data_IF_292839797455
#
_entry.id   IF_292839797455
#
_cell.length_a   1.000
_cell.length_b   1.000
_cell.length_c   1.000
_cell.angle_alpha   90.00
_cell.angle_beta   90.00
_cell.angle_gamma   90.00
#
_symmetry.space_group_name_H-M   'P 1'
#
loop_
_entity.id
_entity.type
_entity.pdbx_description
1 polymer ?
#
# COMPACT_ATOMS: atom_id res chain seq x y z
N UNK A 1 26.88 -10.47 1.44
CA UNK A 1 25.85 -9.35 2.00
C UNK A 1 25.89 -10.45 3.52
N UNK A 2 25.80 -9.51 4.72
CA UNK A 2 25.71 -10.16 6.15
C UNK A 2 24.54 -9.93 6.56
N UNK A 3 23.46 -11.04 6.55
CA UNK A 3 21.70 -10.80 6.85
C UNK A 3 21.93 -10.61 8.39
N UNK A 4 22.58 -9.08 9.01
CA UNK A 4 23.00 -9.49 10.63
C UNK A 4 21.34 -8.99 11.29
N UNK A 5 20.48 -8.71 10.45
CA UNK A 5 19.39 -8.44 11.21
C UNK A 5 18.20 -8.91 11.32
N UNK A 6 18.87 -10.02 10.11
CA UNK A 6 17.80 -11.30 9.95
C UNK A 6 16.80 -10.95 9.04
N UNK A 7 16.83 -9.99 8.47
CA UNK A 7 15.71 -9.10 7.74
C UNK A 7 15.35 -9.40 6.21
N UNK A 8 17.10 -9.44 5.81
CA UNK A 8 16.96 -9.85 3.78
C UNK A 8 16.64 -11.54 4.23
N UNK A 9 15.84 -11.69 3.15
CA UNK A 9 14.91 -13.00 2.94
C UNK A 9 14.59 -13.04 1.85
N UNK A 10 13.63 -14.31 1.47
CA UNK A 10 13.29 -14.88 0.16
C UNK A 10 11.69 -14.78 0.27
N UNK A 11 11.31 -14.58 -1.29
CA UNK A 11 9.72 -14.46 -1.72
C UNK A 11 8.82 -15.67 -0.95
N UNK A 12 9.82 -16.80 -1.19
CA UNK A 12 8.73 -17.46 -0.73
C UNK A 12 8.64 -17.76 1.21
N UNK A 13 9.54 -17.48 1.63
CA UNK A 13 9.58 -16.87 3.31
C UNK A 13 8.61 -15.96 3.45
N UNK A 14 8.53 -14.48 2.60
CA UNK A 14 7.71 -13.60 2.96
C UNK A 14 5.99 -13.81 2.98
N UNK A 15 5.82 -14.94 2.01
CA UNK A 15 4.93 -15.47 1.21
C UNK A 15 4.03 -16.00 2.67
N UNK A 16 4.64 -16.65 3.24
CA UNK A 16 4.25 -17.23 4.35
C UNK A 16 3.00 -16.38 5.22
N UNK A 17 3.06 -15.19 5.79
CA UNK A 17 2.35 -13.87 6.34
C UNK A 17 1.22 -13.40 5.63
N UNK A 18 0.96 -14.21 4.38
CA UNK A 18 -0.02 -13.84 3.47
C UNK A 18 -1.22 -15.17 3.81
N UNK A 19 -2.41 -14.66 4.04
CA UNK A 19 -3.65 -15.76 3.86
C UNK A 19 -5.07 -14.84 3.79
N UNK A 20 -5.55 -15.83 3.24
CA UNK A 20 -7.10 -15.40 2.94
C UNK A 20 -7.71 -14.38 3.92
N UNK A 21 -8.68 -13.01 3.19
CA UNK A 21 -9.58 -12.85 4.54
C UNK A 21 -8.42 -11.34 5.36
N UNK A 22 -6.98 -11.42 4.56
CA UNK A 22 -6.20 -10.25 5.22
C UNK A 22 -6.49 -9.12 4.72
N UNK A 23 -6.19 -8.06 5.67
CA UNK A 23 -6.08 -6.73 5.51
C UNK A 23 -4.53 -6.71 4.39
N UNK A 24 -4.67 -6.14 3.23
CA UNK A 24 -3.01 -5.92 3.02
C UNK A 24 -3.27 -4.75 2.24
N UNK A 25 -2.43 -3.76 2.86
CA UNK A 25 -1.47 -2.41 2.15
C UNK A 25 -0.87 -2.07 1.08
N UNK A 26 -0.67 -1.36 0.54
CA UNK A 26 0.61 -1.73 -0.94
C UNK A 26 0.49 -0.19 -1.13
N UNK A 27 1.72 0.14 -1.20
CA UNK A 27 2.44 0.88 -2.49
C UNK A 27 2.26 1.31 -3.71
N UNK A 28 2.67 2.64 -4.03
CA UNK A 28 2.23 2.49 -5.49
C UNK A 28 1.09 3.45 -6.05
N UNK A 29 1.64 4.43 -7.06
CA UNK A 29 0.69 5.15 -7.99
C UNK A 29 0.32 4.47 -9.61
N UNK A 30 -0.83 4.21 -9.45
CA UNK A 30 -1.16 3.50 -10.99
C UNK A 30 -0.47 2.31 -11.64
N UNK A 31 0.43 1.82 -10.40
CA UNK A 31 1.26 0.38 -11.06
C UNK A 31 2.77 1.36 -10.52
N UNK A 32 3.34 2.18 -10.33
CA UNK A 32 4.46 2.96 -10.39
C UNK A 32 4.83 2.75 -8.62
N UNK A 33 6.11 1.92 -8.68
CA UNK A 33 6.06 1.91 -7.43
C UNK A 33 5.47 1.17 -6.44
N UNK A 34 5.09 0.07 -7.40
CA UNK A 34 3.88 -0.99 -7.03
C UNK A 34 5.15 -2.42 -6.81
N UNK A 35 5.12 -3.35 -5.80
CA UNK A 35 5.89 -3.96 -5.69
C UNK A 35 6.03 -5.82 -6.41
N UNK A 36 6.18 -5.68 -7.94
CA UNK A 36 5.92 -6.22 -8.53
C UNK A 36 5.66 -7.99 -7.92
N UNK A 37 7.09 -8.40 -7.82
CA UNK A 37 7.28 -9.59 -7.42
C UNK A 37 6.41 -10.26 -6.50
N UNK A 38 6.17 -9.57 -5.40
CA UNK A 38 5.71 -10.15 -3.96
C UNK A 38 3.80 -10.13 -4.73
N UNK A 39 3.18 -9.14 -5.36
CA UNK A 39 1.96 -9.24 -5.93
C UNK A 39 1.80 -10.38 -6.97
N UNK A 40 2.86 -10.63 -7.73
CA UNK A 40 2.56 -12.10 -8.64
C UNK A 40 2.66 -13.31 -7.83
N UNK A 41 3.57 -13.31 -6.54
CA UNK A 41 3.46 -14.63 -5.58
C UNK A 41 2.67 -14.50 -4.92
N UNK A 42 1.65 -13.12 -4.40
CA UNK A 42 0.47 -13.37 -3.99
C UNK A 42 -0.61 -14.07 -4.48
N UNK A 43 -0.74 -13.46 -6.34
CA UNK A 43 -1.74 -13.98 -7.11
C UNK A 43 -1.46 -15.76 -7.13
N UNK A 44 -0.11 -15.72 -7.61
CA UNK A 44 0.08 -17.21 -7.43
C UNK A 44 0.03 -18.32 -6.41
N UNK A 45 0.02 -18.00 -5.49
CA UNK A 45 -0.30 -18.13 -4.23
C UNK A 45 -2.04 -18.62 -3.84
N UNK A 46 -2.17 -17.79 -4.97
CA UNK A 46 -3.87 -17.66 -4.79
C UNK A 46 -5.09 -17.29 -3.69
N UNK A 47 -4.28 -16.50 -2.96
CA UNK A 47 -4.94 -15.48 -1.78
C UNK A 47 -6.22 -14.84 -1.97
N UNK A 48 -7.35 -15.17 -1.95
CA UNK A 48 -8.85 -14.00 -1.63
C UNK A 48 -9.18 -13.66 -0.38
N UNK A 49 -9.96 -12.97 -0.83
CA UNK A 49 -11.34 -12.36 0.07
C UNK A 49 -10.18 -11.19 0.66
N UNK A 50 -9.11 -10.63 -0.39
CA UNK A 50 -8.51 -9.63 0.67
C UNK A 50 -8.94 -8.07 0.64
N UNK A 51 -8.88 -7.51 2.04
CA UNK A 51 -8.85 -5.80 2.12
C UNK A 51 -7.98 -5.16 1.34
N UNK A 52 -7.97 -4.57 0.55
CA UNK A 52 -7.15 -3.93 -0.33
C UNK A 52 -7.07 -2.02 0.44
N UNK A 53 -5.90 -1.87 0.58
CA UNK A 53 -5.69 -0.52 1.12
C UNK A 53 -4.62 0.31 0.27
N UNK A 54 -5.10 1.24 -0.57
CA UNK A 54 -4.02 2.12 -1.35
C UNK A 54 -3.96 2.76 -2.32
N UNK A 55 -3.46 3.84 -2.88
CA UNK A 55 -4.28 4.86 -3.70
C UNK A 55 -5.10 4.44 -4.91
N UNK A 56 -4.78 3.40 -5.67
CA UNK A 56 -5.52 3.19 -6.49
C UNK A 56 -5.67 1.75 -6.80
N UNK A 57 -6.96 0.94 -8.04
CA UNK A 57 -6.73 -0.77 -7.86
C UNK A 57 -5.85 -0.60 -9.64
N UNK A 58 -4.78 0.32 -9.86
CA UNK A 58 -4.49 -0.31 -10.89
C UNK A 58 -4.90 -0.21 -12.09
N UNK A 59 -4.31 -1.25 -13.16
CA UNK A 59 -4.96 -1.67 -14.50
C UNK A 59 -5.22 -3.15 -14.29
N UNK A 60 -6.05 -3.75 -15.11
CA UNK A 60 -5.78 -5.01 -15.04
C UNK A 60 -5.00 -6.06 -15.29
N UNK A 61 -3.95 -5.74 -15.64
CA UNK A 61 -2.48 -6.46 -16.10
C UNK A 61 -0.99 -5.70 -14.72
N UNK A 62 -1.20 -4.67 -14.53
CA UNK A 62 -0.62 -3.89 -13.72
C UNK A 62 -0.73 -3.64 -12.19
N UNK A 63 0.28 -3.87 -11.31
CA UNK A 63 0.42 -3.72 -10.12
C UNK A 63 -0.69 -4.40 -9.50
N UNK A 64 -0.92 -3.61 -8.36
CA UNK A 64 -1.72 -4.64 -7.58
C UNK A 64 -3.43 -4.78 -8.00
N UNK A 65 -3.37 -3.97 -9.65
CA UNK A 65 -4.60 -4.37 -10.56
C UNK A 65 -4.87 -5.65 -10.82
N UNK A 66 -3.66 -6.39 -10.85
CA UNK A 66 -4.02 -7.93 -11.39
C UNK A 66 -4.59 -8.64 -10.38
N UNK A 67 -4.25 -8.55 -9.29
CA UNK A 67 -5.30 -9.15 -7.80
C UNK A 67 -6.74 -8.77 -7.83
N UNK A 68 -7.16 -7.32 -8.07
CA UNK A 68 -7.92 -6.67 -8.36
C UNK A 68 -8.84 -7.81 -9.47
N UNK A 69 -8.57 -7.44 -10.64
CA UNK A 69 -9.16 -8.35 -11.65
C UNK A 69 -9.26 -10.06 -11.80
N UNK A 70 -8.61 -10.51 -10.87
CA UNK A 70 -8.47 -11.72 -10.71
C UNK A 70 -9.56 -12.08 -9.36
N UNK A 71 -10.31 -11.56 -8.77
CA UNK A 71 -11.16 -11.18 -8.23
C UNK A 71 -10.68 -12.31 -6.56
N UNK A 72 -9.64 -11.47 -6.55
CA UNK A 72 -8.94 -11.61 -4.63
C UNK A 72 -9.19 -10.68 -3.43
N UNK A 73 -10.02 -9.85 -3.99
CA UNK A 73 -9.97 -8.55 -3.27
C UNK A 73 -11.83 -8.15 -3.03
N UNK A 74 -12.07 -8.88 -1.66
CA UNK A 74 -13.49 -8.56 -0.86
C UNK A 74 -14.07 -7.00 -1.11
N UNK A 75 -13.01 -6.56 -0.43
CA UNK A 75 -12.85 -4.83 -0.20
C UNK A 75 -11.66 -4.04 -0.71
N UNK A 76 -11.90 -2.69 -1.09
CA UNK A 76 -10.80 -1.71 -1.78
C UNK A 76 -10.97 -0.56 -0.98
N UNK A 77 -10.14 -0.01 -0.08
CA UNK A 77 -10.25 1.00 0.19
C UNK A 77 -9.22 2.06 -0.39
N UNK A 78 -9.58 2.99 -1.03
CA UNK A 78 -8.79 4.14 -2.57
C UNK A 78 -9.41 5.40 -2.55
N UNK A 79 -8.66 6.18 -3.43
CA UNK A 79 -9.00 7.35 -4.21
C UNK A 79 -9.46 7.49 -5.47
N UNK A 80 -9.53 5.91 -6.34
CA UNK A 80 -9.53 5.72 -7.43
C UNK A 80 -9.57 4.54 -8.08
N UNK A 81 -10.51 4.18 -9.09
CA UNK A 81 -10.53 2.70 -9.09
C UNK A 81 -10.52 3.08 -10.88
N UNK A 82 -11.10 3.53 -11.92
CA UNK A 82 -11.27 4.15 -12.48
C UNK A 82 -10.54 3.92 -13.89
N UNK A 83 -9.55 3.60 -13.51
CA UNK A 83 -8.13 2.49 -14.71
C UNK A 83 -8.02 1.32 -14.56
N UNK A 84 -9.06 0.45 -13.55
CA UNK A 84 -9.18 -1.07 -13.53
C UNK A 84 -10.90 -1.32 -13.78
N UNK A 85 -11.13 -1.42 -15.45
CA UNK A 85 -12.59 -1.84 -15.35
C UNK A 85 -13.71 -2.71 -14.68
N UNK A 86 -12.64 -3.65 -14.31
CA UNK A 86 -13.15 -4.85 -13.29
C UNK A 86 -13.55 -4.07 -12.14
N UNK A 87 -12.84 -3.58 -11.53
CA UNK A 87 -13.14 -3.15 -10.39
C UNK A 87 -14.33 -2.04 -10.25
N UNK A 88 -14.92 -1.53 -11.06
CA UNK A 88 -16.03 -0.72 -11.54
C UNK A 88 -17.67 -1.65 -11.73
N UNK A 89 -17.21 -2.83 -12.67
CA UNK A 89 -18.18 -3.68 -12.79
C UNK A 89 -18.15 -4.57 -11.63
N UNK A 90 -17.69 -5.08 -10.72
CA UNK A 90 -17.66 -5.77 -9.89
C UNK A 90 -18.26 -4.94 -8.42
N UNK A 91 -17.94 -3.24 -8.44
CA UNK A 91 -18.23 -2.32 -7.30
C UNK A 91 -19.98 -2.97 -8.06
N UNK A 92 -20.02 -2.51 -8.78
CA UNK A 92 -21.43 -2.48 -9.49
C UNK A 92 -22.68 -3.66 -9.47
N UNK A 93 -21.86 -5.41 -9.84
CA UNK A 93 -22.50 -6.24 -9.47
C UNK A 93 -22.77 -6.66 -7.54
N UNK A 94 -21.95 -5.42 -7.11
CA UNK A 94 -22.08 -5.97 -5.37
C UNK A 94 -20.71 -7.30 -4.72
N UNK A 95 -19.89 -7.39 -5.91
CA UNK A 95 -19.00 -8.53 -5.65
C UNK A 95 -17.55 -7.87 -5.06
N UNK A 96 -17.59 -6.43 -5.20
CA UNK A 96 -16.05 -5.76 -4.50
C UNK A 96 -16.91 -4.42 -3.67
N UNK A 97 -16.64 -4.47 -2.77
CA UNK A 97 -16.83 -3.63 -1.77
C UNK A 97 -15.38 -2.29 -1.85
N UNK A 98 -16.25 -1.46 -2.62
CA UNK A 98 -15.25 -0.22 -2.42
C UNK A 98 -15.74 1.07 -1.76
N UNK A 99 -14.53 1.40 -0.55
CA UNK A 99 -14.53 2.75 0.04
C UNK A 99 -14.13 3.70 -0.19
N UNK A 100 -14.85 4.64 -1.00
CA UNK A 100 -14.00 5.88 -1.39
C UNK A 100 -13.37 7.24 -0.40
N UNK A 101 -11.49 7.44 -0.54
CA UNK A 101 -11.33 7.99 0.45
C UNK A 101 -10.58 9.41 -0.64
N UNK A 102 -10.57 10.56 -0.55
CA UNK A 102 -10.12 11.27 -1.22
C UNK A 102 -8.53 11.37 -1.11
N UNK A 103 -7.54 11.36 -1.91
CA UNK A 103 -6.40 10.98 -1.87
C UNK A 103 -5.33 11.51 -0.48
N UNK A 104 -5.75 12.79 -0.58
CA UNK A 104 -5.03 13.71 0.78
C UNK A 104 -5.32 12.78 1.95
N UNK A 105 -6.40 12.47 2.34
CA UNK A 105 -7.30 11.64 3.52
C UNK A 105 -6.92 10.79 3.56
N UNK A 106 -7.09 9.88 2.65
CA UNK A 106 -6.51 8.38 2.50
C UNK A 106 -5.17 7.93 2.97
N UNK A 107 -3.83 8.98 2.40
CA UNK A 107 -2.64 9.20 3.07
C UNK A 107 -2.52 9.32 4.43
N UNK A 108 -3.21 10.49 4.45
CA UNK A 108 -3.47 10.97 6.27
C UNK A 108 -4.31 10.22 7.26
N UNK A 109 -4.67 9.17 6.75
CA UNK A 109 -5.07 8.24 7.49
C UNK A 109 -4.20 6.68 7.79
N UNK A 110 -3.33 6.81 6.38
CA UNK A 110 -2.50 5.77 6.90
C UNK A 110 -1.25 6.29 7.44
N UNK A 111 -0.63 7.48 7.49
CA UNK A 111 0.01 8.23 8.88
C UNK A 111 -0.34 7.84 9.46
N UNK A 112 -1.63 8.59 9.99
CA UNK A 112 -1.97 8.48 11.13
C UNK A 112 -2.16 6.76 11.95
N UNK A 113 -2.48 5.58 11.41
CA UNK A 113 -2.10 4.40 11.58
C UNK A 113 -0.64 4.09 12.16
N UNK A 114 0.16 4.67 11.28
CA UNK A 114 1.00 4.55 11.15
C UNK A 114 2.12 5.41 12.52
N UNK A 115 1.61 6.33 12.77
CA UNK A 115 2.03 7.13 13.85
C UNK A 115 1.47 7.08 15.44
N UNK A 116 -0.08 6.31 15.19
CA UNK A 116 -1.01 5.67 16.35
C UNK A 116 -1.51 6.87 16.56
N UNK A 117 -2.44 7.84 15.95
CA UNK A 117 -3.72 8.64 16.08
C UNK A 117 -5.18 7.34 15.43
N UNK A 118 -5.79 7.29 16.15
CA UNK A 118 -7.11 6.66 15.94
C UNK A 118 -7.66 7.48 15.28
N UNK A 119 -7.47 8.39 14.76
CA UNK A 119 -8.22 9.35 13.37
C UNK A 119 -8.00 10.35 13.22
N UNK A 120 -8.63 11.02 11.94
CA UNK A 120 -8.43 12.52 11.68
C UNK A 120 -9.17 13.59 11.82
N UNK A 121 -9.56 14.86 12.14
CA UNK A 121 -10.91 15.72 11.82
C UNK A 121 -10.29 16.21 10.16
N UNK A 122 -11.29 16.00 8.92
CA UNK A 122 -10.93 16.97 7.92
C UNK A 122 -12.35 17.17 7.38
N UNK A 123 -12.23 19.18 7.32
CA UNK A 123 -13.37 18.75 6.03
C UNK A 123 -13.85 18.33 4.42
N UNK A 124 -12.40 17.85 3.88
CA UNK A 124 -12.48 17.50 2.42
C UNK A 124 -13.63 16.25 2.41
N UNK A 125 -14.16 16.64 1.29
CA UNK A 125 -15.37 15.72 0.77
C UNK A 125 -16.77 15.46 1.60
N UNK A 126 -16.72 16.99 2.59
CA UNK A 126 -18.51 16.83 3.13
C UNK A 126 -19.02 17.10 2.33
N UNK A 127 -19.08 17.85 1.20
CA UNK A 127 -20.28 17.85 0.04
C UNK A 127 -20.05 16.65 -0.75
N UNK A 128 -19.57 15.39 -0.43
CA UNK A 128 -19.54 13.98 -1.38
C UNK A 128 -20.52 13.03 -0.52
N UNK A 129 -21.62 13.02 -0.99
CA UNK A 129 -22.77 11.79 -0.36
C UNK A 129 -21.71 10.12 0.05
N UNK A 130 -21.28 10.22 -1.03
CA UNK A 130 -20.06 8.89 -1.00
C UNK A 130 -19.14 8.70 0.14
N UNK A 131 -18.48 9.89 0.04
CA UNK A 131 -17.15 10.18 1.02
C UNK A 131 -18.00 10.47 2.69
N UNK A 132 -18.79 11.17 2.99
CA UNK A 132 -19.71 11.46 3.96
C UNK A 132 -19.91 10.48 4.76
N UNK A 133 -20.68 8.76 3.80
CA UNK A 133 -21.77 8.07 4.07
C UNK A 133 -20.86 7.08 5.07
N UNK A 134 -22.04 7.02 6.29
CA UNK A 134 -21.25 6.39 7.75
C UNK A 134 -20.12 7.35 8.64
N UNK A 135 -19.68 7.98 8.33
CA UNK A 135 -18.66 9.07 9.09
C UNK A 135 -19.41 9.57 9.60
N UNK A 136 -19.01 9.63 11.21
CA UNK A 136 -18.99 10.64 12.22
C UNK A 136 -18.90 12.11 11.71
N UNK A 137 -19.60 13.50 12.05
CA UNK A 137 -19.45 14.23 11.88
C UNK A 137 -19.11 14.59 13.33
N UNK A 138 -17.93 15.95 13.80
CA UNK A 138 -17.60 16.32 15.13
C UNK A 138 -17.18 17.85 14.97
N UNK A 139 -18.40 18.35 15.81
CA UNK A 139 -17.87 19.77 15.87
C UNK A 139 -16.69 20.61 16.28
N UNK A 140 -16.21 21.05 15.79
CA UNK A 140 -14.98 21.35 16.63
C UNK A 140 -14.51 23.15 16.38
N UNK A 141 -14.47 24.07 17.38
CA UNK A 141 -13.96 25.28 16.81
C UNK A 141 -15.12 26.36 15.98
N UNK A 142 -16.02 26.25 16.44
CA UNK A 142 -17.84 26.83 15.63
C UNK A 142 -17.49 25.83 14.03
N UNK A 143 -16.82 25.02 14.17
CA UNK A 143 -16.74 24.81 12.57
C UNK A 143 -17.44 22.52 12.59
N UNK A 144 -18.00 22.25 11.38
CA UNK A 144 -17.76 20.81 11.52
C UNK A 144 -17.07 19.85 10.81
N UNK A 145 -16.11 19.07 11.06
CA UNK A 145 -15.71 17.86 10.58
C UNK A 145 -15.99 16.53 10.30
N UNK A 146 -15.55 16.07 9.53
CA UNK A 146 -15.78 14.52 9.17
C UNK A 146 -14.75 14.07 10.09
N UNK A 147 -14.89 12.94 10.62
CA UNK A 147 -13.56 11.54 11.88
C UNK A 147 -13.73 11.34 11.19
N UNK A 148 -12.44 10.71 10.20
CA UNK A 148 -11.42 9.88 9.03
C UNK A 148 -10.73 8.89 9.90
N UNK A 149 -11.48 7.54 10.17
CA UNK A 149 -10.30 6.39 11.06
C UNK A 149 -8.84 6.52 10.54
N UNK A 150 -8.44 5.88 11.33
CA UNK A 150 -6.95 5.17 10.88
C UNK A 150 -7.00 4.86 10.22
N UNK A 151 -6.16 4.37 9.11
CA UNK A 151 -5.52 2.56 7.95
C UNK A 151 -4.30 2.19 8.83
N UNK A 152 -4.94 0.60 9.21
CA UNK A 152 -3.36 0.00 9.21
C UNK A 152 -3.83 -1.40 8.55
N UNK A 153 -2.81 -2.04 8.63
CA UNK A 153 -3.19 -3.23 7.99
C UNK A 153 -2.47 -4.56 8.27
N UNK A 154 -2.12 -5.92 8.31
CA UNK A 154 -1.68 -7.02 8.64
C UNK A 154 -0.45 -6.95 8.03
N UNK A 155 -0.68 -6.70 6.70
CA UNK A 155 0.61 -6.83 6.09
C UNK A 155 1.09 -5.64 5.02
N UNK A 156 1.50 -4.97 4.95
CA UNK A 156 2.32 -3.55 3.95
C UNK A 156 3.65 -4.21 3.62
N UNK A 157 3.03 -3.77 1.55
CA UNK A 157 4.06 -4.45 0.89
C UNK A 157 4.01 -2.95 0.32
N UNK A 158 5.59 -2.83 0.27
CA UNK A 158 6.42 -1.26 -0.35
C UNK A 158 7.80 -1.72 -1.49
N UNK A 159 7.60 -0.64 -2.55
CA UNK A 159 8.77 -0.57 -3.48
C UNK A 159 9.97 0.60 -2.99
N UNK A 160 11.21 0.07 -2.84
CA UNK A 160 12.51 0.74 -2.80
C UNK A 160 13.06 0.70 -3.86
N UNK A 161 14.04 2.03 -4.31
CA UNK A 161 15.22 1.46 -5.14
C UNK A 161 16.13 0.89 -4.51
N UNK A 162 16.29 1.42 -3.35
CA UNK A 162 17.48 0.56 -2.41
C UNK A 162 17.29 0.36 -1.12
N UNK A 163 17.84 -0.79 -0.55
CA UNK A 163 17.53 -0.53 1.27
C UNK A 163 19.02 -1.35 1.72
N UNK A 164 19.67 -0.77 2.56
CA UNK A 164 20.56 -1.34 3.41
C UNK A 164 20.22 -2.73 3.91
N UNK A 165 21.08 -3.57 4.87
CA UNK A 165 21.00 -4.68 5.59
C UNK A 165 20.01 -4.39 6.84
N UNK A 166 19.68 -3.00 6.97
CA UNK A 166 18.96 -2.74 8.82
C UNK A 166 17.61 -2.54 8.19
N UNK A 167 17.53 -2.54 6.92
CA UNK A 167 15.76 -2.09 5.98
C UNK A 167 15.80 -0.75 5.71
N UNK A 168 16.95 0.76 5.74
CA UNK A 168 16.28 1.74 5.72
C UNK A 168 16.58 1.56 3.96
N UNK A 169 15.51 2.59 3.95
CA UNK A 169 15.14 2.67 2.07
C UNK A 169 15.09 4.24 1.62
N UNK A 170 15.56 4.27 0.52
CA UNK A 170 15.74 5.30 -0.59
C UNK A 170 15.00 4.92 -1.55
N UNK A 171 14.28 5.55 -2.42
CA UNK A 171 12.85 5.73 -3.49
C UNK A 171 13.46 6.34 -4.63
N UNK A 172 12.80 6.21 -5.64
CA UNK A 172 13.53 6.74 -6.99
C UNK A 172 12.37 7.91 -7.15
N UNK A 173 12.51 9.10 -7.35
CA UNK A 173 11.27 10.01 -8.31
C UNK A 173 9.92 9.67 -7.19
N UNK A 174 8.94 9.55 -8.38
CA UNK A 174 7.68 9.29 -8.32
C UNK A 174 7.21 7.90 -7.83
N UNK A 175 7.98 7.22 -7.68
CA UNK A 175 7.91 5.73 -7.90
C UNK A 175 8.50 5.85 -6.04
N UNK A 176 7.90 6.88 -5.27
CA UNK A 176 8.26 6.93 -3.62
C UNK A 176 6.74 6.93 -3.24
N UNK A 177 6.06 7.77 -3.77
CA UNK A 177 4.46 8.30 -3.42
C UNK A 177 3.93 7.65 -1.89
N UNK A 178 3.44 7.31 -1.65
CA UNK A 178 2.68 6.08 -0.41
C UNK A 178 3.46 5.42 0.34
N UNK A 179 4.56 4.65 -0.56
CA UNK A 179 5.98 3.88 -0.01
C UNK A 179 6.25 4.29 1.54
N UNK A 180 6.55 5.23 1.59
CA UNK A 180 6.68 5.71 3.14
C UNK A 180 6.00 5.56 4.40
N UNK A 181 4.79 5.99 3.64
CA UNK A 181 3.06 5.94 4.71
C UNK A 181 3.31 4.41 5.03
N UNK A 182 3.00 3.97 3.54
CA UNK A 182 2.44 2.26 3.87
C UNK A 182 3.49 1.79 4.87
N UNK A 183 4.72 1.81 5.03
CA UNK A 183 5.70 1.10 5.56
C UNK A 183 5.49 1.14 6.78
N UNK A 184 4.81 2.22 7.21
CA UNK A 184 4.91 2.41 9.01
C UNK A 184 3.30 2.01 9.70
N UNK A 185 2.37 1.30 8.41
CA UNK A 185 1.33 0.97 8.94
C UNK A 185 0.78 0.24 9.01
N UNK A 186 2.09 -1.04 8.47
CA UNK A 186 1.96 -2.35 8.78
C UNK A 186 1.69 -3.52 9.58
N UNK A 187 1.29 -4.21 10.58
CA UNK A 187 1.98 -4.98 11.42
C UNK A 187 3.63 -5.18 11.36
N UNK A 188 3.33 -6.19 9.46
CA UNK A 188 4.69 -6.47 9.15
C UNK A 188 4.62 -5.80 7.93
N UNK A 189 5.74 -5.27 7.54
CA UNK A 189 6.14 -4.18 6.27
C UNK A 189 7.68 -4.94 5.70
N UNK A 190 6.86 -5.26 4.14
CA UNK A 190 7.85 -6.16 3.79
C UNK A 190 8.62 -4.98 2.34
N UNK A 191 9.41 -4.56 1.87
CA UNK A 191 10.03 -4.00 1.25
C UNK A 191 11.09 -4.64 -0.23
N UNK A 192 10.20 -4.69 -1.11
CA UNK A 192 10.80 -5.29 -2.39
C UNK A 192 11.68 -4.18 -3.28
N UNK A 193 13.00 -4.44 -3.09
CA UNK A 193 13.69 -3.50 -3.65
C UNK A 193 14.80 -3.89 -4.97
N UNK A 194 15.17 -2.88 -5.21
CA UNK A 194 16.06 -3.40 -6.70
C UNK A 194 17.61 -3.79 -6.72
N UNK A 195 17.84 -3.00 -5.36
CA UNK A 195 19.42 -3.06 -4.99
C UNK A 195 19.42 -3.28 -3.54
N UNK A 196 19.75 -4.31 -2.60
CA UNK A 196 20.01 -4.42 -1.09
C UNK A 196 21.99 -4.13 -1.19
N UNK A 197 22.02 -3.04 -0.77
CA UNK A 197 23.41 -2.12 -0.52
C UNK A 197 23.83 -3.25 1.29
N UNK A 198 25.19 -2.73 1.57
CA UNK A 198 25.79 -3.27 3.15
C UNK A 198 25.03 -1.72 3.82
N UNK A 199 25.62 -2.09 5.32
CA UNK A 199 25.13 -1.31 6.34
C UNK A 199 26.28 0.00 5.65
N UNK A 200 25.68 1.16 6.17
CA UNK A 200 26.22 2.57 6.08
C UNK A 200 26.70 2.61 4.53
N UNK A 201 26.08 1.74 3.26
CA UNK A 201 25.79 2.22 1.26
C UNK A 201 25.02 3.50 1.55
N UNK A 202 23.97 3.61 2.22
CA UNK A 202 23.33 4.50 2.43
C UNK A 202 23.56 5.50 3.09
N UNK A 203 23.94 7.19 2.48
CA UNK A 203 24.15 8.21 3.78
C UNK A 203 22.62 8.39 4.35
N UNK A 204 22.94 8.53 5.27
CA UNK A 204 22.27 9.10 6.34
C UNK A 204 20.80 10.05 6.05
N UNK A 205 21.67 11.50 4.97
CA UNK A 205 20.52 12.53 5.29
C UNK A 205 19.37 11.84 3.72
N UNK A 206 20.11 10.97 3.19
CA UNK A 206 18.80 10.46 1.93
C UNK A 206 17.83 9.08 2.28
N UNK A 207 17.76 8.98 3.30
CA UNK A 207 16.99 7.86 3.72
C UNK A 207 15.48 8.22 4.25
N UNK A 208 14.86 7.79 3.60
CA UNK A 208 13.34 8.10 3.64
C UNK A 208 12.23 7.28 4.60
N UNK A 209 12.59 6.20 4.70
CA UNK A 209 11.78 5.15 5.18
C UNK A 209 12.96 4.86 6.14
N UNK A 210 13.46 5.21 7.78
CA UNK A 210 14.20 4.01 8.73
C UNK A 210 13.96 2.95 8.37
N UNK A 211 14.85 1.88 8.87
CA UNK A 211 14.39 0.58 9.17
C UNK A 211 13.95 -0.18 10.07
N UNK A 212 13.43 0.39 11.16
CA UNK A 212 12.82 0.28 12.07
C UNK A 212 11.18 -0.23 11.96
N UNK A 213 10.89 0.72 10.11
CA UNK A 213 9.33 0.29 9.89
C UNK A 213 9.33 -1.06 9.05
N UNK A 214 10.11 -1.55 8.46
CA UNK A 214 11.11 -2.32 7.53
C UNK A 214 11.25 -3.65 8.41
N UNK A 215 10.05 -4.81 8.44
CA UNK A 215 10.45 -6.46 8.88
C UNK A 215 11.31 -6.74 7.86
N UNK A 216 10.82 -7.10 7.06
CA UNK A 216 11.60 -7.78 5.78
C UNK A 216 12.18 -6.94 4.59
N UNK A 217 12.85 -7.59 4.04
CA UNK A 217 13.72 -7.07 2.85
C UNK A 217 13.70 -8.28 1.60
N UNK A 218 13.39 -7.99 0.51
CA UNK A 218 13.62 -8.73 -0.64
C UNK A 218 13.75 -8.16 -2.11
N UNK A 219 14.79 -8.95 -2.84
CA UNK A 219 15.28 -8.17 -4.00
C UNK A 219 13.81 -8.32 -4.94
N UNK A 220 14.10 -7.19 -6.29
CA UNK A 220 12.87 -7.47 -6.76
C UNK A 220 12.93 -8.72 -8.08
N UNK A 221 12.50 -9.05 -8.39
CA UNK A 221 12.16 -9.60 -10.61
C UNK A 221 12.35 -8.35 -11.20
N UNK A 222 11.94 -7.27 -10.83
CA UNK A 222 11.75 -6.25 -11.83
C UNK A 222 10.10 -5.78 -12.50
N UNK A 223 10.32 -5.33 -13.19
CA UNK A 223 8.49 -4.97 -13.28
C UNK A 223 8.56 -5.90 -14.92
N UNK A 224 7.47 -6.44 -14.51
CA UNK A 224 6.76 -7.63 -15.95
C UNK A 224 5.98 -7.29 -16.43
N UNK A 225 5.40 -6.21 -16.73
CA UNK A 225 4.17 -5.44 -17.39
C UNK A 225 4.96 -4.70 -18.57
N UNK A 226 4.02 -4.30 -19.36
CA UNK A 226 4.29 -3.03 -20.47
C UNK A 226 3.12 -2.19 -20.20
N UNK A 227 3.17 -0.58 -20.11
CA UNK A 227 2.49 0.32 -20.37
C UNK A 227 1.75 0.26 -21.59
N UNK A 228 0.66 0.99 -21.59
CA UNK A 228 -0.37 0.92 -22.64
C UNK A 228 -0.13 1.74 -23.83
N UNK A 229 0.86 2.54 -23.38
CA UNK A 229 1.22 3.40 -24.54
C UNK A 229 2.73 3.66 -24.80
N UNK A 230 3.38 1.87 -24.13
CA UNK A 230 4.50 1.38 -25.02
C UNK A 230 3.98 0.49 -25.91
#
# INVERSE_FOLDING_TARGET
MKNIFGKITTLEHVLTFFHDGMTLMFGGFGGVGSPPTIIDGILEKGIRNITLIGNDTGFPHIGIGKLVSQERAAKVIASHIGSNPFAGKMMHEGRLEVEFSPQGILAERIRAGGVGLPGILSDIGMDNEIVVKGKPIIAHNGNEYLLETALTAEVSIVYAKKADEYGNLIYDKSARNTNPLVAMAGDITIAEVEEIVPLGGLKPEEIITPGVFVDYVIPTKGVNWRWAWE
#
